data_IF_348347266624
#
_entry.id   IF_348347266624
#
_cell.length_a   1.000
_cell.length_b   1.000
_cell.length_c   1.000
_cell.angle_alpha   90.00
_cell.angle_beta   90.00
_cell.angle_gamma   90.00
#
_symmetry.space_group_name_H-M   'P 1'
#
loop_
_entity.id
_entity.type
_entity.pdbx_description
1 polymer ?
#
# COMPACT_ATOMS: atom_id res chain seq x y z
N UNK A 1 21.07 9.21 1.31
CA UNK A 1 19.79 8.54 1.81
C UNK A 1 19.15 9.92 1.46
N UNK A 2 17.82 9.18 0.95
CA UNK A 2 16.71 10.12 0.05
C UNK A 2 15.98 10.68 1.42
N UNK A 3 16.40 12.20 1.03
CA UNK A 3 15.61 12.98 2.41
C UNK A 3 13.97 13.06 1.95
N UNK A 4 14.03 12.85 1.05
CA UNK A 4 12.22 12.98 0.82
C UNK A 4 11.40 11.61 1.45
N UNK A 5 12.24 10.72 1.67
CA UNK A 5 11.54 9.31 2.15
C UNK A 5 11.70 9.26 3.60
N UNK A 6 12.58 10.22 3.92
CA UNK A 6 12.83 9.84 5.06
C UNK A 6 11.88 10.68 6.08
N UNK A 7 11.46 11.86 5.03
CA UNK A 7 10.44 12.93 5.62
C UNK A 7 9.07 12.26 5.25
N UNK A 8 8.69 11.22 4.29
CA UNK A 8 7.40 10.74 4.45
C UNK A 8 7.06 9.85 5.69
N UNK A 9 8.15 9.33 6.26
CA UNK A 9 8.17 8.00 7.38
C UNK A 9 7.95 9.24 8.91
N UNK A 10 8.31 10.28 8.77
CA UNK A 10 8.61 11.27 9.61
C UNK A 10 7.13 11.81 9.84
N UNK A 11 6.47 12.06 9.00
CA UNK A 11 4.77 12.69 8.67
C UNK A 11 4.46 11.31 8.95
N UNK A 12 4.30 10.19 8.64
CA UNK A 12 3.86 8.96 9.58
C UNK A 12 3.85 9.27 10.86
N UNK A 13 5.00 8.91 11.40
CA UNK A 13 5.29 8.75 12.96
C UNK A 13 4.55 10.13 13.91
N UNK A 14 4.52 11.74 13.05
CA UNK A 14 4.04 12.77 13.80
C UNK A 14 2.64 12.41 13.72
N UNK A 15 1.92 11.65 12.76
CA UNK A 15 0.45 11.27 12.69
C UNK A 15 0.04 10.41 13.71
N UNK A 16 0.65 9.40 13.82
CA UNK A 16 0.61 8.36 15.26
C UNK A 16 0.81 8.93 16.09
N UNK A 17 1.62 9.59 16.87
CA UNK A 17 1.96 10.52 17.92
C UNK A 17 0.76 11.63 18.55
N UNK A 18 0.58 12.63 16.83
CA UNK A 18 -0.60 13.26 17.50
C UNK A 18 -0.19 14.92 16.95
N UNK A 19 0.28 15.05 15.76
CA UNK A 19 0.68 15.66 15.27
C UNK A 19 1.83 17.17 15.32
N UNK A 20 3.36 15.96 15.37
CA UNK A 20 4.47 16.65 15.45
C UNK A 20 4.85 17.30 14.25
N UNK A 21 4.73 18.54 14.03
CA UNK A 21 5.11 19.02 12.99
C UNK A 21 6.56 19.53 11.84
N UNK A 22 7.45 19.50 13.37
CA UNK A 22 9.17 19.53 13.00
C UNK A 22 10.18 18.40 13.63
N UNK A 23 10.93 17.79 12.69
CA UNK A 23 11.78 16.87 13.68
C UNK A 23 12.92 17.90 14.53
N UNK A 24 13.17 17.02 15.58
CA UNK A 24 13.87 17.69 16.18
C UNK A 24 14.94 16.76 17.37
N UNK A 25 15.84 17.42 17.42
CA UNK A 25 17.04 16.15 18.33
C UNK A 25 16.58 15.12 19.62
N UNK A 26 15.49 15.95 19.98
CA UNK A 26 14.69 15.35 21.67
C UNK A 26 13.84 14.07 20.56
N UNK A 27 13.22 14.15 19.64
CA UNK A 27 12.20 13.27 19.15
C UNK A 27 13.31 12.17 18.07
N UNK A 28 14.60 12.50 18.06
CA UNK A 28 14.95 11.56 17.16
C UNK A 28 15.36 9.91 17.20
N UNK A 29 15.54 9.78 19.01
CA UNK A 29 15.38 8.52 19.47
C UNK A 29 14.03 7.86 19.01
N UNK A 30 12.91 8.54 19.63
CA UNK A 30 11.84 8.14 19.89
C UNK A 30 11.17 7.62 17.91
N UNK A 31 11.85 8.59 16.96
CA UNK A 31 11.47 8.53 15.64
C UNK A 31 12.06 7.16 14.79
N UNK A 32 13.66 7.04 15.49
CA UNK A 32 14.31 5.76 15.32
C UNK A 32 13.34 4.77 15.87
N UNK A 33 12.62 4.54 16.66
CA UNK A 33 12.13 3.38 17.83
C UNK A 33 10.88 3.06 16.92
N UNK A 34 10.10 4.08 16.38
CA UNK A 34 9.26 4.20 15.37
C UNK A 34 8.95 3.42 14.22
N UNK A 35 10.58 3.82 13.54
CA UNK A 35 10.70 2.78 12.24
C UNK A 35 11.19 1.57 12.63
N UNK A 36 12.00 1.42 13.50
CA UNK A 36 12.29 0.20 13.55
C UNK A 36 10.74 -1.03 14.23
N UNK A 37 10.23 -0.18 14.76
CA UNK A 37 8.91 -1.38 15.37
C UNK A 37 7.72 -1.04 14.08
N UNK A 38 7.42 -0.12 13.54
CA UNK A 38 6.99 -0.15 12.09
C UNK A 38 7.45 -1.42 10.96
N UNK A 39 8.60 -1.45 11.03
CA UNK A 39 9.29 -2.44 10.57
C UNK A 39 8.94 -3.73 10.77
N UNK A 40 8.84 -3.76 11.96
CA UNK A 40 8.60 -5.23 12.56
C UNK A 40 6.75 -5.80 12.46
N UNK A 41 6.25 -4.48 12.64
CA UNK A 41 4.88 -4.84 12.53
C UNK A 41 4.40 -4.34 10.59
N UNK A 42 4.97 -4.18 9.98
CA UNK A 42 5.42 -4.69 8.28
C UNK A 42 5.15 -6.15 8.28
N UNK A 43 6.18 -6.42 9.11
CA UNK A 43 6.46 -8.13 8.55
C UNK A 43 5.34 -8.88 9.34
N UNK A 44 4.23 -8.74 10.06
CA UNK A 44 3.41 -9.27 11.02
C UNK A 44 2.48 -9.02 9.86
N UNK A 45 2.03 -7.92 9.33
CA UNK A 45 0.80 -7.58 8.38
C UNK A 45 1.25 -8.55 7.11
N UNK A 46 2.61 -8.59 6.86
CA UNK A 46 2.68 -9.95 5.88
C UNK A 46 1.96 -11.02 5.78
N UNK A 47 2.41 -11.35 6.85
CA UNK A 47 1.71 -12.76 7.85
C UNK A 47 0.08 -12.53 7.98
N UNK A 48 -0.07 -11.79 8.13
CA UNK A 48 -1.84 -11.11 8.06
C UNK A 48 -2.21 -11.32 6.86
N UNK A 49 -1.74 -11.05 6.05
CA UNK A 49 -1.97 -11.09 4.59
C UNK A 49 -2.35 -12.69 3.98
N UNK A 50 -1.23 -12.95 4.24
CA UNK A 50 -1.06 -14.96 4.12
C UNK A 50 -1.96 -15.37 4.80
N UNK A 51 -2.57 -15.12 5.89
CA UNK A 51 -3.47 -16.06 6.75
C UNK A 51 -5.13 -15.51 5.87
N UNK A 52 -5.13 -14.36 5.55
CA UNK A 52 -6.73 -14.11 4.79
C UNK A 52 -6.27 -14.82 3.40
N UNK A 53 -5.19 -15.71 3.03
CA UNK A 53 -4.93 -15.75 1.77
C UNK A 53 -4.76 -14.97 0.20
N UNK A 54 -4.24 -13.91 1.02
CA UNK A 54 -3.59 -12.73 -0.37
C UNK A 54 -2.08 -13.77 -0.72
N UNK A 55 -1.78 -14.40 -1.87
CA UNK A 55 -0.95 -14.46 -1.92
C UNK A 55 0.26 -13.21 -2.62
N UNK A 56 0.61 -12.83 -1.12
CA UNK A 56 1.78 -11.93 -1.72
C UNK A 56 2.63 -11.93 -2.35
N UNK A 57 3.41 -13.10 -2.94
CA UNK A 57 4.70 -13.47 -3.09
C UNK A 57 4.32 -14.02 -4.63
N UNK A 58 3.11 -13.57 -5.18
CA UNK A 58 2.82 -14.07 -6.99
C UNK A 58 3.31 -12.92 -7.63
N UNK A 59 3.97 -13.17 -8.75
CA UNK A 59 4.79 -12.17 -9.26
C UNK A 59 3.42 -11.16 -10.11
N UNK A 60 2.78 -11.08 -10.18
CA UNK A 60 0.96 -10.46 -10.61
C UNK A 60 0.79 -9.61 -9.83
N UNK A 61 1.70 -9.30 -8.15
CA UNK A 61 1.37 -8.29 -7.37
C UNK A 61 2.46 -7.27 -7.59
N UNK A 62 1.62 -6.18 -7.66
CA UNK A 62 2.42 -4.93 -7.37
C UNK A 62 2.71 -4.12 -6.35
N UNK A 63 3.55 -3.76 -5.69
CA UNK A 63 3.85 -2.48 -4.52
C UNK A 63 3.84 -1.43 -4.94
N UNK A 64 2.96 -0.37 -4.21
CA UNK A 64 2.78 1.03 -4.89
C UNK A 64 3.52 1.96 -3.36
N UNK A 65 4.47 2.80 -3.58
CA UNK A 65 5.06 3.69 -3.00
C UNK A 65 5.63 3.49 -1.80
N UNK A 66 6.64 2.50 -1.89
CA UNK A 66 7.17 2.19 -0.65
C UNK A 66 8.69 2.12 -0.50
N UNK A 67 9.40 2.05 0.60
CA UNK A 67 10.65 2.39 0.46
C UNK A 67 11.27 0.90 1.38
N UNK A 68 12.69 0.98 1.88
CA UNK A 68 13.44 0.36 2.32
C UNK A 68 12.94 -0.33 3.69
N UNK A 69 12.32 0.88 4.84
CA UNK A 69 11.78 0.28 5.83
C UNK A 69 10.71 0.52 5.97
N UNK A 70 9.88 0.13 4.74
CA UNK A 70 8.43 -0.55 4.99
C UNK A 70 7.92 -0.97 3.88
N UNK A 71 8.98 -1.41 3.00
CA UNK A 71 8.23 -2.15 1.89
C UNK A 71 7.89 -3.84 2.50
N UNK A 72 7.17 -4.58 1.90
CA UNK A 72 7.06 -5.98 2.58
C UNK A 72 7.59 -6.81 1.27
N UNK A 73 8.21 -6.30 0.05
CA UNK A 73 8.38 -6.94 -1.45
C UNK A 73 10.29 -7.15 -1.11
N UNK A 74 10.51 -6.65 0.45
CA UNK A 74 11.99 -6.39 -0.23
C UNK A 74 12.76 -7.90 0.11
N UNK A 75 12.01 -8.89 0.52
CA UNK A 75 12.51 -10.27 1.02
C UNK A 75 11.98 -11.20 -0.10
N UNK A 76 11.38 -11.16 -1.12
CA UNK A 76 10.59 -12.00 -1.98
C UNK A 76 11.12 -11.76 -3.33
N UNK A 77 12.00 -11.13 -4.17
CA UNK A 77 12.55 -10.68 -4.99
C UNK A 77 11.13 -11.10 -6.33
N UNK A 78 10.15 -11.67 -6.50
CA UNK A 78 9.31 -11.63 -7.60
C UNK A 78 8.36 -10.43 -7.04
N UNK A 79 8.13 -9.33 -6.41
CA UNK A 79 7.18 -8.61 -6.40
C UNK A 79 7.42 -7.31 -7.01
N UNK A 80 7.20 -6.84 -7.91
CA UNK A 80 7.65 -5.21 -8.65
C UNK A 80 6.91 -4.20 -7.59
N UNK A 81 7.88 -2.95 -6.80
CA UNK A 81 7.68 -2.38 -6.71
C UNK A 81 8.00 -1.07 -7.53
N UNK A 82 7.01 -0.23 -7.89
CA UNK A 82 6.97 1.09 -7.99
C UNK A 82 6.46 1.98 -7.17
N UNK A 83 7.78 2.73 -7.18
CA UNK A 83 7.81 3.60 -5.81
C UNK A 83 9.14 5.42 -6.53
N UNK A 84 8.56 5.78 -5.65
CA UNK A 84 9.46 7.51 -5.49
C UNK A 84 10.79 7.52 -4.94
N UNK A 85 11.04 5.94 -3.92
CA UNK A 85 11.75 5.97 -3.21
C UNK A 85 12.24 4.37 -4.08
N UNK A 86 12.38 3.62 -4.90
CA UNK A 86 12.96 2.90 -5.75
C UNK A 86 14.40 2.64 -5.29
N UNK A 87 15.10 3.53 -5.40
CA UNK A 87 16.34 3.82 -5.42
C UNK A 87 17.49 3.31 -3.93
N UNK A 88 16.09 2.92 -2.66
CA UNK A 88 16.78 2.62 -0.98
C UNK A 88 15.95 1.38 -1.48
N UNK A 89 15.83 0.52 -2.60
CA UNK A 89 15.72 -0.85 -2.46
C UNK A 89 17.13 -1.04 -3.98
N UNK A 90 17.27 -0.43 -4.10
CA UNK A 90 18.53 -0.68 -5.50
C UNK A 90 17.44 -0.63 -6.49
N UNK A 91 16.30 -0.27 -6.82
CA UNK A 91 15.95 -0.61 -7.94
C UNK A 91 15.90 1.30 -8.34
N UNK A 92 14.83 1.26 -9.82
CA UNK A 92 14.72 2.51 -10.29
C UNK A 92 13.31 2.92 -9.54
N UNK A 93 13.70 4.79 -9.93
CA UNK A 93 12.34 5.19 -9.09
C UNK A 93 11.22 5.57 -10.25
N UNK A 94 10.02 4.87 -9.82
CA UNK A 94 9.09 5.29 -10.29
C UNK A 94 7.82 6.19 -9.68
N UNK A 95 7.10 6.81 -10.69
CA UNK A 95 6.26 7.34 -10.01
C UNK A 95 4.20 6.27 -10.58
N UNK A 96 3.84 6.20 -9.47
CA UNK A 96 2.36 5.36 -10.17
C UNK A 96 1.34 6.75 -10.16
N UNK A 97 0.40 6.39 -11.08
CA UNK A 97 -0.91 7.45 -11.54
C UNK A 97 -2.01 6.60 -11.96
N UNK A 98 -3.10 7.19 -11.44
CA UNK A 98 -4.36 6.49 -12.17
C UNK A 98 -4.39 7.26 -13.37
N UNK A 99 -4.99 6.96 -14.84
CA UNK A 99 -5.46 7.80 -15.97
C UNK A 99 -7.13 6.81 -16.10
N UNK A 100 -7.71 7.47 -15.63
CA UNK A 100 -9.41 7.38 -15.95
C UNK A 100 -9.77 8.33 -17.25
N UNK A 101 -10.84 7.16 -17.99
CA UNK A 101 -11.48 7.81 -19.06
C UNK A 101 -12.85 7.83 -18.70
N UNK A 102 -13.66 8.62 -18.52
CA UNK A 102 -14.81 8.58 -17.56
C UNK A 102 -15.75 8.67 -19.12
N UNK A 103 -15.55 9.00 -20.52
CA UNK A 103 -16.35 8.53 -21.28
C UNK A 103 -16.37 7.22 -21.62
N UNK A 104 -15.52 6.37 -21.47
CA UNK A 104 -15.11 4.97 -21.98
C UNK A 104 -15.60 4.16 -20.81
N UNK A 105 -15.53 4.78 -19.62
CA UNK A 105 -15.18 3.78 -18.06
C UNK A 105 -14.16 2.86 -17.99
N UNK A 106 -12.94 3.70 -18.43
CA UNK A 106 -11.89 2.83 -18.42
C UNK A 106 -10.95 3.71 -17.29
N UNK A 107 -9.79 2.60 -16.43
CA UNK A 107 -9.13 2.95 -15.50
C UNK A 107 -7.87 2.42 -16.13
N UNK A 108 -6.62 3.19 -16.39
CA UNK A 108 -5.74 2.57 -16.80
C UNK A 108 -4.29 3.10 -15.61
N UNK A 109 -3.94 1.89 -14.62
CA UNK A 109 -2.93 2.46 -13.94
C UNK A 109 -1.49 2.23 -14.64
N UNK A 110 -1.02 3.33 -14.58
CA UNK A 110 0.35 4.14 -15.61
C UNK A 110 1.31 3.85 -14.18
N UNK A 111 2.74 3.88 -14.67
CA UNK A 111 3.80 4.78 -14.26
C UNK A 111 4.59 5.18 -15.01
N UNK A 112 5.91 6.07 -14.46
CA UNK A 112 6.65 7.03 -15.01
C UNK A 112 7.87 6.47 -14.15
N UNK A 113 9.00 6.43 -15.35
CA UNK A 113 10.12 6.60 -14.70
C UNK A 113 10.82 8.39 -14.80
N UNK A 114 12.24 8.07 -14.25
CA UNK A 114 12.54 9.91 -14.50
C UNK A 114 12.84 10.74 -15.45
N UNK A 115 12.67 10.51 -16.89
CA UNK A 115 12.35 10.35 -18.29
C UNK A 115 10.99 11.08 -18.42
N UNK A 116 9.95 10.38 -17.93
CA UNK A 116 8.65 10.85 -17.98
C UNK A 116 8.14 9.70 -18.92
N UNK A 117 8.94 8.98 -19.35
CA UNK A 117 8.46 7.39 -20.14
C UNK A 117 7.22 7.03 -19.55
N UNK A 118 6.17 6.70 -20.23
CA UNK A 118 4.86 6.06 -19.81
C UNK A 118 4.66 4.66 -20.17
N UNK A 119 4.47 3.91 -18.75
CA UNK A 119 4.38 2.40 -18.86
C UNK A 119 3.02 2.11 -18.46
N UNK A 120 2.02 1.12 -19.15
CA UNK A 120 1.28 0.45 -18.39
C UNK A 120 1.66 -0.59 -17.27
N UNK A 121 0.62 -0.09 -16.53
CA UNK A 121 0.98 -1.62 -15.17
C UNK A 121 0.35 -2.89 -15.90
N UNK A 122 1.27 -4.22 -15.79
CA UNK A 122 0.90 -5.55 -16.51
C UNK A 122 0.89 -6.48 -14.86
N UNK A 123 0.01 -6.07 -14.03
CA UNK A 123 0.02 -6.67 -13.18
C UNK A 123 -1.53 -6.99 -12.38
N UNK A 124 -1.53 -7.93 -11.93
CA UNK A 124 -3.81 -8.45 -11.93
C UNK A 124 -3.47 -7.51 -10.33
N UNK A 125 -2.26 -7.69 -9.49
CA UNK A 125 -2.71 -7.09 -7.97
C UNK A 125 -2.15 -5.50 -7.67
N UNK A 126 -2.45 -4.50 -7.24
CA UNK A 126 -2.29 -3.74 -7.28
C UNK A 126 -2.46 -3.24 -5.28
N UNK A 127 -1.38 -3.57 -4.61
CA UNK A 127 -1.32 -3.32 -2.97
C UNK A 127 -0.33 -2.49 -2.33
N UNK A 128 -0.79 -1.57 -1.77
CA UNK A 128 -0.11 -0.79 -0.80
C UNK A 128 -0.70 -0.92 0.81
N UNK A 129 0.18 -0.47 1.68
CA UNK A 129 -0.30 -0.49 2.88
C UNK A 129 0.69 0.64 3.53
N UNK A 130 -0.07 1.24 4.77
CA UNK A 130 0.28 2.63 5.32
C UNK A 130 0.70 3.68 4.34
N UNK A 131 -0.24 3.65 3.31
CA UNK A 131 0.31 4.90 2.50
C UNK A 131 0.89 6.35 3.23
N UNK A 132 2.27 7.15 2.16
CA UNK A 132 2.54 8.57 2.87
C UNK A 132 1.16 9.58 2.18
N UNK A 133 0.42 9.28 1.41
CA UNK A 133 -0.67 10.02 1.19
C UNK A 133 -1.97 9.45 1.03
N UNK A 134 -2.75 9.32 1.60
CA UNK A 134 -4.17 8.71 1.38
C UNK A 134 -4.98 9.31 0.03
N UNK A 135 -4.89 10.43 0.24
CA UNK A 135 -5.53 10.85 -1.30
C UNK A 135 -5.07 9.96 -2.52
N UNK A 136 -3.50 9.54 -2.52
CA UNK A 136 -3.53 8.87 -3.55
C UNK A 136 -4.01 7.31 -3.49
N UNK A 137 -4.32 7.06 -2.88
CA UNK A 137 -5.50 5.46 -2.67
C UNK A 137 -6.69 5.71 -2.78
N UNK A 138 -7.53 6.96 -2.76
CA UNK A 138 -8.97 7.77 -2.53
C UNK A 138 -9.73 7.06 -4.10
N UNK A 139 -8.83 7.00 -5.11
CA UNK A 139 -9.53 6.89 -6.21
C UNK A 139 -9.17 4.94 -6.24
N UNK A 140 -8.56 3.82 -5.79
CA UNK A 140 -8.60 2.60 -6.06
C UNK A 140 -9.86 2.28 -6.28
N UNK A 141 -10.45 2.35 -5.61
CA UNK A 141 -11.95 1.51 -5.70
C UNK A 141 -12.72 1.85 -7.37
N UNK A 142 -11.87 2.45 -7.97
CA UNK A 142 -12.02 2.74 -9.50
C UNK A 142 -11.34 1.45 -10.18
N UNK A 143 -10.22 1.43 -9.68
CA UNK A 143 -9.55 0.03 -10.75
C UNK A 143 -10.10 -1.29 -10.52
N UNK A 144 -10.59 -1.26 -8.75
CA UNK A 144 -11.13 -2.84 -8.78
C UNK A 144 -12.36 -2.56 -9.70
N UNK A 145 -13.47 -1.20 -9.89
CA UNK A 145 -14.75 -1.34 -10.39
C UNK A 145 -14.95 -1.11 -12.19
N UNK A 146 -13.75 -1.03 -12.08
CA UNK A 146 -13.69 -1.21 -13.88
C UNK A 146 -13.34 -2.76 -14.56
N UNK A 147 -13.06 -3.84 -13.71
CA UNK A 147 -13.27 -5.08 -14.21
C UNK A 147 -11.83 -5.91 -14.06
N UNK A 148 -10.77 -5.26 -14.14
CA UNK A 148 -9.59 -5.69 -14.67
C UNK A 148 -8.55 -5.71 -13.76
N UNK A 149 -8.57 -5.43 -12.76
CA UNK A 149 -7.37 -5.22 -11.07
C UNK A 149 -8.21 -5.67 -10.04
N UNK A 150 -7.42 -6.13 -9.05
CA UNK A 150 -7.71 -6.72 -7.87
C UNK A 150 -6.86 -5.28 -6.66
N UNK A 151 -7.69 -5.36 -6.17
CA UNK A 151 -6.31 -3.94 -5.25
C UNK A 151 -6.23 -4.41 -3.93
N UNK A 152 -5.53 -4.81 -2.96
CA UNK A 152 -4.99 -4.85 -1.70
C UNK A 152 -4.52 -3.42 -0.68
N UNK A 153 -5.19 -2.89 0.20
CA UNK A 153 -5.09 -1.88 0.72
C UNK A 153 -4.88 -2.32 2.26
N UNK A 154 -3.73 -2.19 3.17
CA UNK A 154 -3.98 -2.34 4.26
C UNK A 154 -3.40 -0.96 5.34
N UNK A 155 -3.70 -1.09 6.45
CA UNK A 155 -3.41 0.15 7.50
C UNK A 155 -3.14 -0.79 8.87
N UNK A 156 -2.09 -0.88 9.44
CA UNK A 156 -1.36 -1.38 10.52
C UNK A 156 -0.74 0.07 11.59
N UNK A 157 -0.87 -0.69 13.13
CA UNK A 157 -0.19 0.15 13.37
C UNK A 157 -0.22 -0.15 15.60
N UNK A 158 0.25 0.41 16.01
CA UNK A 158 -0.73 0.23 17.29
C UNK A 158 -1.65 0.95 18.21
N UNK A 159 -2.97 0.19 18.98
CA UNK A 159 -3.94 -0.03 18.76
C UNK A 159 -4.15 1.57 19.58
N UNK A 160 -3.02 2.20 20.05
CA UNK A 160 -2.47 3.21 21.10
C UNK A 160 -2.61 4.71 19.78
N UNK A 161 -2.03 4.42 18.64
CA UNK A 161 -2.10 4.98 17.87
C UNK A 161 -2.77 5.91 17.32
N UNK A 162 -2.60 7.33 17.32
CA UNK A 162 -3.74 8.88 17.68
C UNK A 162 -4.47 8.47 15.96
N UNK A 163 -3.91 8.13 15.37
CA UNK A 163 -4.10 8.01 13.60
C UNK A 163 -4.81 7.26 13.50
N UNK A 164 -5.07 5.89 14.15
CA UNK A 164 -5.80 4.55 13.68
C UNK A 164 -6.83 4.95 13.37
N UNK A 165 -7.94 5.53 13.92
CA UNK A 165 -9.57 5.41 13.68
C UNK A 165 -9.20 6.08 12.45
N UNK A 166 -8.79 7.23 11.88
CA UNK A 166 -8.79 8.01 10.64
C UNK A 166 -7.99 7.45 9.70
N UNK A 167 -7.15 6.05 10.12
CA UNK A 167 -6.44 5.41 8.87
C UNK A 167 -7.88 4.08 8.37
N UNK A 168 -8.55 3.36 9.53
CA UNK A 168 -9.19 2.54 9.44
C UNK A 168 -10.53 3.21 8.95
N UNK A 169 -11.15 4.59 9.25
CA UNK A 169 -12.10 5.36 8.09
C UNK A 169 -12.07 5.52 7.32
N UNK A 170 -10.37 5.83 6.57
CA UNK A 170 -10.05 5.54 4.71
C UNK A 170 -10.48 4.79 4.44
N UNK A 171 -10.09 3.45 4.82
CA UNK A 171 -10.15 1.94 4.54
C UNK A 171 -11.57 1.47 4.49
N UNK A 172 -12.69 1.99 5.47
CA UNK A 172 -14.53 1.82 5.63
C UNK A 172 -15.10 2.97 4.15
N UNK A 173 -14.40 4.24 3.83
CA UNK A 173 -14.91 4.73 2.92
C UNK A 173 -14.53 4.50 1.41
N UNK A 174 -13.52 3.85 1.49
CA UNK A 174 -13.38 2.93 0.07
C UNK A 174 -13.88 1.74 -0.12
N UNK A 175 -14.31 1.14 0.41
CA UNK A 175 -14.60 -0.28 0.71
C UNK A 175 -16.40 -0.14 0.58
N UNK A 176 -16.90 1.34 0.91
CA UNK A 176 -18.30 1.59 0.34
C UNK A 176 -18.58 1.89 -0.78
N UNK A 177 -16.93 2.48 -1.58
CA UNK A 177 -17.99 2.66 -3.15
C UNK A 177 -16.89 1.82 -4.37
N UNK A 178 -16.69 -0.19 -3.56
CA UNK A 178 -16.43 -1.05 -4.24
C UNK A 178 -17.68 -1.92 -4.48
N UNK A 179 -17.78 -2.33 -5.65
CA UNK A 179 -18.66 -3.34 -6.06
C UNK A 179 -18.73 -4.70 -5.46
N UNK A 180 -19.11 -5.77 -5.38
CA UNK A 180 -19.53 -6.87 -5.20
C UNK A 180 -18.31 -7.74 -4.97
N UNK A 181 -18.00 -8.40 -3.51
CA UNK A 181 -16.51 -9.29 -4.36
C UNK A 181 -15.21 -8.76 -3.40
N UNK A 182 -15.54 -8.25 -2.53
CA UNK A 182 -14.13 -7.23 -1.47
C UNK A 182 -14.81 -7.98 -0.22
N UNK A 183 -13.50 -7.70 0.82
CA UNK A 183 -13.27 -8.14 1.93
C UNK A 183 -12.77 -6.94 2.99
N UNK A 184 -13.62 -6.65 3.81
CA UNK A 184 -12.83 -5.93 4.56
C UNK A 184 -12.77 -6.29 6.54
N UNK A 185 -11.19 -6.74 6.37
CA UNK A 185 -10.74 -7.63 7.95
C UNK A 185 -10.33 -6.11 8.47
N UNK A 186 -10.75 -6.74 9.70
CA UNK A 186 -9.97 -6.10 10.64
C UNK A 186 -9.53 -6.84 11.98
N UNK A 187 -8.49 -7.24 12.58
CA UNK A 187 -8.07 -7.42 13.70
C UNK A 187 -6.82 -6.84 14.55
N UNK A 188 -7.14 -7.61 15.96
CA UNK A 188 -5.66 -7.32 16.93
C UNK A 188 -5.17 -8.20 16.93
N UNK A 189 -4.08 -8.19 17.53
CA UNK A 189 -2.86 -9.12 18.16
C UNK A 189 -1.73 -8.28 19.11
N UNK A 190 -1.63 -8.78 20.28
CA UNK A 190 -0.44 -7.90 21.13
C UNK A 190 -0.14 -6.81 21.03
N UNK A 191 -1.34 -5.67 20.97
CA UNK A 191 -1.31 -4.13 21.02
C UNK A 191 -1.17 -3.61 19.91
N UNK A 192 -1.68 -4.59 18.83
CA UNK A 192 -1.24 -3.61 17.48
C UNK A 192 -2.69 -4.00 17.36
N UNK A 193 -2.90 -3.40 15.91
CA UNK A 193 -4.33 -3.65 14.35
C UNK A 193 -3.80 -3.89 13.32
N UNK A 194 -4.45 -4.69 12.48
CA UNK A 194 -4.21 -5.00 11.22
C UNK A 194 -5.72 -4.79 10.49
N UNK A 195 -5.91 -4.06 9.69
CA UNK A 195 -6.61 -3.60 8.56
C UNK A 195 -6.67 -3.79 7.24
N UNK A 196 -7.09 -4.48 6.67
CA UNK A 196 -7.06 -4.72 5.03
C UNK A 196 -8.37 -4.91 4.19
N UNK A 197 -8.20 -4.23 3.46
CA UNK A 197 -9.69 -3.69 2.05
C UNK A 197 -8.31 -4.86 1.42
N UNK A 198 -9.48 -5.88 0.66
CA UNK A 198 -8.71 -6.89 -0.40
C UNK A 198 -9.91 -6.89 -1.28
N UNK A 199 -10.11 -6.93 -1.90
CA UNK A 199 -10.76 -7.69 -3.51
C UNK A 199 -10.50 -8.77 -3.92
N UNK A 200 -11.09 -10.14 -4.40
CA UNK A 200 -11.24 -11.05 -4.95
C UNK A 200 -11.96 -11.71 -5.80
N UNK A 201 -11.12 -10.88 -7.25
CA UNK A 201 -12.14 -11.11 -8.93
C UNK A 201 -12.00 -12.85 -8.07
N UNK A 202 -13.08 -13.59 -8.52
CA UNK A 202 -12.37 -14.98 -9.19
C UNK A 202 -11.90 -14.72 -10.67
N UNK A 203 -10.80 -14.88 -11.22
CA UNK A 203 -10.10 -14.74 -12.44
C UNK A 203 -11.01 -15.71 -12.79
N UNK A 204 -11.64 -15.31 -14.01
CA UNK A 204 -12.27 -16.52 -14.92
C UNK A 204 -10.97 -17.67 -15.82
N UNK A 205 -10.50 -18.14 -15.02
CA UNK A 205 -9.96 -19.27 -15.62
C UNK A 205 -10.40 -19.49 -16.87
N UNK A 206 -10.09 -19.15 -18.13
CA UNK A 206 -10.28 -19.79 -19.60
C UNK A 206 -9.85 -21.10 -19.29
N UNK A 207 -10.82 -21.91 -19.22
CA UNK A 207 -11.28 -23.78 -19.06
C UNK A 207 -10.92 -23.66 -20.98
N UNK A 208 -9.33 -24.46 -21.33
CA UNK A 208 -9.23 -24.81 -22.59
C UNK A 208 -10.05 -26.31 -22.62
N UNK A 209 -11.17 -26.43 -22.73
CA UNK A 209 -11.86 -27.69 -23.56
C UNK A 209 -10.91 -28.56 -24.41
N UNK A 210 -10.07 -29.12 -24.14
CA UNK A 210 -9.45 -30.21 -25.40
C UNK A 210 -10.71 -30.89 -26.04
#
# INVERSE_FOLDING_TARGET
MNFTYLNELFKQYADTVGGITKFSKKIENDFISFVARNYYICNEYKKYLQYLGIDIFNSQVLEINKGKYDSISCDSGNIMVISNYGETLGLKNYTFSLLTDEVKEEVYPLYFDENKNIYIVDSSIILTHNPYDYLSIRNWFKLYNVGKYDISIGMYGDITDKNKDFKINILKNIYSDMNDDCSFDYDTDEGKYFCSLNSRRKVKKKILTL
#
